data_IF_055777960204
#
_entry.id   IF_055777960204
#
_cell.length_a   1.000
_cell.length_b   1.000
_cell.length_c   1.000
_cell.angle_alpha   90.00
_cell.angle_beta   90.00
_cell.angle_gamma   90.00
#
_symmetry.space_group_name_H-M   'P 1'
#
loop_
_entity.id
_entity.type
_entity.pdbx_description
1 polymer ?
#
# COMPACT_ATOMS: atom_id res chain seq x y z
N UNK A 1 6.65 15.92 1.76
CA UNK A 1 7.45 16.26 2.83
C UNK A 1 7.36 15.35 3.81
N UNK A 2 8.38 14.94 4.36
CA UNK A 2 8.79 13.58 5.20
C UNK A 2 8.44 13.76 6.24
N UNK A 3 8.00 12.65 7.05
CA UNK A 3 7.61 12.62 9.05
C UNK A 3 8.09 13.46 9.27
N UNK A 4 9.63 13.90 9.32
CA UNK A 4 10.71 15.04 9.75
C UNK A 4 9.99 16.03 9.38
N UNK A 5 9.74 16.64 8.78
CA UNK A 5 9.00 18.10 8.02
C UNK A 5 7.49 18.13 8.96
N UNK A 6 6.77 17.24 8.75
CA UNK A 6 5.21 17.12 9.48
C UNK A 6 5.20 17.68 11.19
N UNK A 7 6.56 16.90 11.24
CA UNK A 7 7.01 16.90 12.83
C UNK A 7 7.34 18.24 13.52
N UNK A 8 8.37 18.79 12.46
CA UNK A 8 9.05 20.40 12.62
C UNK A 8 7.61 21.23 12.63
N UNK A 9 6.85 20.88 11.79
CA UNK A 9 5.27 21.95 11.58
C UNK A 9 4.71 21.93 13.08
N UNK A 10 4.41 20.51 13.09
CA UNK A 10 3.64 20.47 14.55
C UNK A 10 4.45 21.00 15.69
N UNK A 11 5.57 21.03 15.81
CA UNK A 11 6.41 21.72 17.07
C UNK A 11 6.42 23.35 16.62
N UNK A 12 6.51 23.88 16.00
CA UNK A 12 6.54 24.63 15.42
C UNK A 12 5.18 25.43 15.99
N UNK A 13 3.73 24.78 15.59
CA UNK A 13 2.72 25.15 15.95
C UNK A 13 2.42 25.37 17.33
N UNK A 14 2.78 24.07 18.14
CA UNK A 14 3.05 23.92 19.78
C UNK A 14 3.90 24.75 20.23
N UNK A 15 4.76 25.54 19.25
CA UNK A 15 5.68 26.54 19.88
C UNK A 15 4.98 27.81 19.95
N UNK A 16 4.01 28.01 19.48
CA UNK A 16 2.80 29.42 19.01
C UNK A 16 3.41 30.30 18.09
N UNK A 17 4.53 29.69 17.43
CA UNK A 17 5.35 30.55 16.12
C UNK A 17 4.47 30.85 15.43
N UNK A 18 4.00 31.77 14.90
CA UNK A 18 2.64 32.20 13.49
C UNK A 18 3.16 32.44 12.81
N UNK A 19 4.34 33.27 12.50
CA UNK A 19 4.97 33.45 11.11
C UNK A 19 5.62 32.48 11.02
N UNK A 20 6.56 31.06 11.15
CA UNK A 20 7.54 30.38 11.20
C UNK A 20 6.39 29.57 10.23
N UNK A 21 5.04 29.31 11.11
CA UNK A 21 4.11 28.44 10.81
C UNK A 21 3.93 28.56 9.17
N UNK A 22 3.11 29.70 9.24
CA UNK A 22 2.73 29.94 7.93
C UNK A 22 3.12 30.11 7.13
N UNK A 23 4.83 30.51 6.90
CA UNK A 23 6.03 30.42 5.93
C UNK A 23 5.84 28.72 5.56
N UNK A 24 6.19 27.84 6.68
CA UNK A 24 6.30 26.76 6.30
C UNK A 24 5.25 25.98 5.91
N UNK A 25 3.91 26.30 6.26
CA UNK A 25 2.56 25.61 5.71
C UNK A 25 2.35 25.98 4.05
N UNK A 26 2.86 27.58 3.77
CA UNK A 26 3.01 27.74 2.10
C UNK A 26 3.82 27.10 1.40
N UNK A 27 5.18 26.75 2.43
CA UNK A 27 6.53 26.25 1.12
C UNK A 27 5.82 25.14 0.89
N UNK A 28 5.52 24.46 1.88
CA UNK A 28 4.68 22.78 1.84
C UNK A 28 3.66 22.58 1.51
N UNK A 29 2.65 23.30 1.26
CA UNK A 29 1.09 23.11 0.51
C UNK A 29 0.71 22.25 1.74
N UNK A 30 0.61 23.12 3.05
CA UNK A 30 -0.06 22.19 4.01
C UNK A 30 -1.14 22.81 4.80
N UNK A 31 -1.23 22.56 5.94
CA UNK A 31 -2.66 22.77 6.60
C UNK A 31 -2.19 22.29 7.66
N UNK A 32 -3.07 23.16 8.90
CA UNK A 32 -3.36 22.34 10.30
C UNK A 32 -4.82 22.14 10.88
N UNK A 33 -5.24 20.75 10.96
CA UNK A 33 -6.40 20.37 11.46
C UNK A 33 -6.26 19.88 13.29
N UNK A 34 -7.56 20.33 13.51
CA UNK A 34 -7.97 20.15 14.89
C UNK A 34 -8.94 19.61 15.10
N UNK A 35 -8.82 17.73 15.45
CA UNK A 35 -9.99 17.00 15.45
C UNK A 35 -11.20 17.14 16.73
N UNK A 36 -10.56 18.17 17.62
CA UNK A 36 -11.20 18.49 18.78
C UNK A 36 -12.25 19.61 18.61
N UNK A 37 -11.86 20.53 17.70
CA UNK A 37 -12.57 22.25 17.82
C UNK A 37 -13.09 22.03 15.90
N UNK A 38 -12.56 20.40 15.35
CA UNK A 38 -13.19 20.79 13.87
C UNK A 38 -12.66 22.22 12.92
N UNK A 39 -11.62 22.78 13.32
CA UNK A 39 -11.27 23.86 12.49
C UNK A 39 -9.76 23.55 11.60
N UNK A 40 -9.83 24.26 10.48
CA UNK A 40 -9.12 24.17 9.82
C UNK A 40 -7.86 25.71 9.99
N UNK A 41 -6.57 25.20 10.01
CA UNK A 41 -6.10 26.85 10.22
C UNK A 41 -6.04 27.63 8.24
N UNK A 42 -6.22 26.51 7.59
CA UNK A 42 -6.40 26.94 5.93
C UNK A 42 -7.50 26.08 5.05
N UNK A 43 -8.22 26.87 4.00
CA UNK A 43 -9.01 25.95 3.78
C UNK A 43 -8.48 24.55 3.36
N UNK A 44 -9.49 23.66 3.58
CA UNK A 44 -9.08 22.06 3.23
C UNK A 44 -9.15 21.70 2.12
N UNK A 45 -8.30 20.87 1.42
CA UNK A 45 -8.35 20.40 -0.08
C UNK A 45 -8.67 19.03 0.03
N UNK A 46 -9.65 18.02 -0.71
CA UNK A 46 -10.19 16.75 -0.68
C UNK A 46 -9.07 15.85 -0.64
N UNK A 47 -7.62 15.70 -1.01
CA UNK A 47 -6.84 14.66 -1.26
C UNK A 47 -5.50 14.60 -0.65
N UNK A 48 -5.54 15.12 0.32
CA UNK A 48 -3.99 15.60 1.27
C UNK A 48 -4.02 14.56 2.26
N UNK A 49 -2.79 14.29 2.54
CA UNK A 49 -1.73 13.09 3.46
C UNK A 49 -2.17 13.85 5.03
N UNK A 50 -2.64 13.04 6.01
CA UNK A 50 -2.60 13.87 7.45
C UNK A 50 -1.53 13.00 8.44
N UNK A 51 -1.02 13.43 9.08
CA UNK A 51 0.02 13.33 10.19
C UNK A 51 -0.60 13.62 11.48
N UNK A 52 -0.11 13.17 12.78
CA UNK A 52 0.20 13.37 14.24
C UNK A 52 1.25 13.25 14.43
N UNK A 53 1.63 13.73 15.67
CA UNK A 53 2.89 13.63 16.21
C UNK A 53 2.52 11.69 16.73
N UNK A 54 1.65 12.11 17.28
CA UNK A 54 2.03 10.72 18.03
C UNK A 54 1.38 9.70 17.54
N UNK A 55 0.78 9.43 16.45
CA UNK A 55 0.55 8.33 15.57
C UNK A 55 1.14 8.22 14.16
N UNK A 56 1.68 8.99 13.79
CA UNK A 56 2.11 9.24 12.65
C UNK A 56 1.13 9.80 11.53
N UNK A 57 1.29 8.63 10.31
CA UNK A 57 -0.17 9.13 9.69
C UNK A 57 -1.13 8.53 9.95
N UNK A 58 -2.43 9.05 9.69
CA UNK A 58 -3.87 9.01 10.21
C UNK A 58 -4.91 9.42 9.19
N UNK A 59 -5.73 8.36 9.61
CA UNK A 59 -6.73 8.46 7.99
C UNK A 59 -8.26 9.18 8.70
N UNK A 60 -9.13 10.01 7.59
CA UNK A 60 -10.21 10.29 7.53
C UNK A 60 -11.42 8.66 8.07
N UNK A 61 -11.43 8.71 9.28
CA UNK A 61 -13.09 8.34 9.36
C UNK A 61 -13.96 8.36 8.69
N UNK A 62 -14.17 7.83 7.30
CA UNK A 62 -15.53 8.34 6.55
C UNK A 62 -16.96 7.91 7.54
N UNK A 63 -17.07 6.72 7.91
CA UNK A 63 -18.19 6.94 8.90
C UNK A 63 -18.55 7.61 9.55
N UNK A 64 -17.45 8.44 10.46
CA UNK A 64 -17.65 9.62 11.81
C UNK A 64 -17.83 10.47 11.06
N UNK A 65 -17.40 10.71 9.96
CA UNK A 65 -17.28 12.11 9.29
C UNK A 65 -18.67 11.90 8.23
N UNK A 66 -19.05 11.06 7.72
CA UNK A 66 -20.59 11.22 7.17
C UNK A 66 -21.35 11.41 8.28
N UNK A 67 -21.78 10.64 9.14
CA UNK A 67 -22.67 11.17 10.64
C UNK A 67 -22.48 12.44 11.26
N UNK A 68 -20.97 12.99 11.74
CA UNK A 68 -20.66 14.66 12.01
C UNK A 68 -20.95 15.40 10.97
N UNK A 69 -20.71 15.19 9.71
CA UNK A 69 -20.87 16.40 8.75
C UNK A 69 -19.11 17.08 9.01
N UNK A 70 -18.41 16.35 9.39
CA UNK A 70 -17.45 17.21 10.15
C UNK A 70 -16.28 16.45 9.77
N UNK A 71 -14.80 16.25 9.09
CA UNK A 71 -14.11 15.58 9.20
C UNK A 71 -13.41 15.14 10.24
N UNK A 72 -13.41 13.74 10.66
CA UNK A 72 -12.87 13.11 12.15
C UNK A 72 -11.57 12.17 11.41
N UNK A 73 -10.57 12.32 12.48
CA UNK A 73 -9.26 11.64 12.15
C UNK A 73 -9.13 10.65 13.17
N UNK A 74 -8.34 9.40 13.11
CA UNK A 74 -8.20 8.77 13.84
C UNK A 74 -6.95 9.41 14.73
N UNK A 75 -7.07 9.89 15.20
CA UNK A 75 -5.91 10.71 16.71
C UNK A 75 -6.13 10.00 17.98
N UNK A 76 -5.41 10.58 19.06
CA UNK A 76 -5.87 10.32 20.68
C UNK A 76 -6.45 11.35 20.72
N UNK A 77 -7.27 11.18 21.77
CA UNK A 77 -7.77 12.24 22.28
C UNK A 77 -7.10 13.44 22.73
N UNK A 78 -5.97 12.59 23.32
CA UNK A 78 -4.65 13.87 24.29
C UNK A 78 -4.58 14.63 23.04
N UNK A 79 -3.69 13.96 21.59
CA UNK A 79 -3.23 14.49 20.76
C UNK A 79 -4.01 14.77 19.14
N UNK A 80 -5.24 15.67 19.56
CA UNK A 80 -6.12 16.33 18.43
C UNK A 80 -5.68 16.60 17.26
N UNK A 81 -4.18 17.06 17.35
CA UNK A 81 -3.99 18.03 16.22
C UNK A 81 -3.10 17.28 14.83
N UNK A 82 -3.25 17.30 13.77
CA UNK A 82 -3.17 16.77 12.42
C UNK A 82 -2.56 18.02 11.72
N UNK A 83 -1.41 17.69 10.82
CA UNK A 83 -0.92 18.55 10.01
C UNK A 83 -1.73 17.72 8.52
N UNK A 84 -2.04 18.72 7.06
CA UNK A 84 -2.00 17.77 6.47
C UNK A 84 -1.43 18.44 4.87
N UNK A 85 -1.30 17.57 4.09
CA UNK A 85 -0.24 18.30 2.98
C UNK A 85 -0.53 17.28 1.93
N UNK A 86 0.09 17.93 0.29
CA UNK A 86 -0.19 17.54 -0.44
C UNK A 86 0.38 16.33 -0.93
N UNK A 87 1.47 16.43 -0.24
CA UNK A 87 2.83 15.32 -0.24
C UNK A 87 1.87 13.51 -0.19
N UNK A 88 2.22 12.97 -1.00
CA UNK A 88 1.50 11.47 -0.68
C UNK A 88 2.11 11.06 -0.72
N UNK A 89 3.51 10.85 -0.90
CA UNK A 89 4.70 9.87 -1.09
C UNK A 89 4.91 9.37 0.37
N UNK A 90 4.98 10.34 1.15
CA UNK A 90 6.05 9.34 2.55
C UNK A 90 4.73 8.90 2.79
N UNK A 91 3.34 9.19 2.77
CA UNK A 91 2.04 8.34 3.12
C UNK A 91 2.02 7.01 2.37
N UNK A 92 2.43 7.32 1.57
CA UNK A 92 2.67 5.84 0.76
C UNK A 92 4.04 5.17 0.99
N UNK A 93 4.97 5.39 1.00
CA UNK A 93 6.02 4.70 1.77
C UNK A 93 5.87 4.00 3.20
N UNK A 94 5.17 5.10 4.25
CA UNK A 94 4.86 4.23 5.66
C UNK A 94 3.69 3.53 5.45
N UNK A 95 3.16 3.60 4.70
CA UNK A 95 1.65 2.67 4.62
C UNK A 95 2.18 1.36 3.67
N UNK A 96 3.76 0.92 3.21
CA UNK A 96 3.88 0.39 2.44
C UNK A 96 4.79 -0.40 4.23
N UNK A 97 5.41 0.38 4.88
CA UNK A 97 6.51 -0.44 5.74
C UNK A 97 5.78 -0.68 6.86
N UNK A 98 4.18 0.02 7.04
CA UNK A 98 3.50 -0.35 8.25
C UNK A 98 3.07 -1.56 7.75
N UNK A 99 2.53 -2.13 6.38
CA UNK A 99 2.01 -3.55 5.68
C UNK A 99 3.23 -4.31 5.69
N UNK A 100 4.65 -4.21 5.67
CA UNK A 100 5.59 -4.82 5.79
C UNK A 100 5.83 -5.42 6.89
N UNK A 101 5.91 -4.71 7.95
CA UNK A 101 6.02 -5.15 9.32
C UNK A 101 4.75 -5.62 9.98
N UNK A 102 3.43 -5.83 9.37
CA UNK A 102 2.73 -6.92 9.95
C UNK A 102 2.46 -8.07 9.01
N UNK A 103 3.38 -8.21 7.88
CA UNK A 103 3.71 -9.36 7.60
C UNK A 103 4.72 -9.93 8.48
N UNK A 104 5.86 -9.32 9.06
CA UNK A 104 7.09 -9.80 9.46
C UNK A 104 6.80 -10.26 11.41
N UNK A 105 5.81 -10.63 11.37
CA UNK A 105 5.22 -10.96 12.83
C UNK A 105 6.39 -10.70 13.79
N UNK A 106 6.96 -9.17 13.88
CA UNK A 106 7.57 -8.28 15.15
C UNK A 106 7.09 -8.54 15.78
N UNK A 107 6.82 -9.59 17.19
CA UNK A 107 7.03 -10.22 18.82
C UNK A 107 7.69 -11.40 19.13
N UNK A 108 8.35 -11.93 18.35
CA UNK A 108 9.70 -13.21 18.53
C UNK A 108 11.11 -12.20 18.45
N UNK A 109 11.80 -12.66 19.45
CA UNK A 109 13.22 -12.44 19.48
C UNK A 109 13.83 -13.16 18.83
N UNK A 110 13.61 -14.11 18.07
CA UNK A 110 13.57 -15.21 17.19
C UNK A 110 14.20 -14.83 15.91
N UNK A 111 15.02 -14.05 15.14
CA UNK A 111 14.78 -14.17 13.91
C UNK A 111 14.76 -15.58 13.10
N UNK A 112 15.05 -16.69 13.41
CA UNK A 112 15.08 -18.10 12.93
C UNK A 112 13.62 -18.81 12.67
N UNK A 113 12.53 -18.70 13.25
CA UNK A 113 11.45 -19.51 13.06
C UNK A 113 10.04 -18.80 12.30
N UNK A 114 10.21 -17.35 11.85
CA UNK A 114 9.10 -16.65 11.05
C UNK A 114 9.05 -16.94 9.31
N UNK A 115 10.25 -17.30 8.94
CA UNK A 115 10.29 -17.67 7.30
C UNK A 115 9.71 -19.30 7.26
N UNK A 116 9.22 -20.15 7.79
CA UNK A 116 9.21 -21.29 7.39
C UNK A 116 7.84 -21.51 6.93
N UNK A 117 6.68 -20.84 6.15
CA UNK A 117 5.58 -20.77 5.71
C UNK A 117 5.83 -19.64 4.35
N UNK A 118 7.34 -19.44 4.21
CA UNK A 118 7.60 -18.27 2.66
C UNK A 118 7.98 -19.07 1.63
N UNK A 119 6.86 -19.44 0.26
CA UNK A 119 7.41 -20.21 -0.69
C UNK A 119 7.81 -19.00 -1.64
N UNK A 120 9.01 -20.34 -2.25
CA UNK A 120 9.89 -18.89 -3.00
C UNK A 120 8.97 -19.12 -4.34
N UNK A 121 9.20 -17.62 -5.45
CA UNK A 121 8.25 -18.02 -6.18
C UNK A 121 9.44 -18.12 -7.65
N UNK A 122 8.30 -19.05 -7.75
CA UNK A 122 9.49 -19.21 -9.65
C UNK A 122 9.63 -18.22 -10.27
N UNK A 123 10.43 -17.40 -10.48
CA UNK A 123 10.73 -16.39 -11.67
C UNK A 123 11.49 -16.38 -12.27
N UNK A 124 10.64 -15.89 -13.62
CA UNK A 124 11.08 -15.98 -15.13
C UNK A 124 11.41 -14.54 -15.66
N UNK A 125 12.90 -14.24 -15.90
CA UNK A 125 13.18 -13.03 -16.05
C UNK A 125 13.69 -12.57 -17.86
N UNK A 126 12.80 -11.79 -18.34
CA UNK A 126 12.33 -11.41 -19.62
C UNK A 126 13.21 -10.16 -19.78
N UNK A 127 14.39 -9.97 -20.36
CA UNK A 127 14.92 -8.81 -20.71
C UNK A 127 14.59 -8.51 -22.36
N UNK A 128 14.87 -7.23 -22.41
CA UNK A 128 15.09 -6.65 -24.20
C UNK A 128 15.48 -5.59 -24.07
N UNK A 129 15.78 -4.73 -25.42
CA UNK A 129 16.42 -3.38 -25.57
C UNK A 129 15.00 -2.21 -25.21
N UNK A 130 15.06 -1.64 -25.26
CA UNK A 130 14.05 0.19 -25.42
C UNK A 130 13.27 -0.34 -27.29
N UNK A 131 12.32 -0.30 -26.84
CA UNK A 131 10.93 -0.93 -28.62
C UNK A 131 11.19 -2.32 -28.98
N UNK A 132 11.43 -3.04 -28.32
CA UNK A 132 11.82 -4.61 -28.85
C UNK A 132 10.55 -4.90 -28.05
N UNK A 133 9.55 -4.27 -27.68
CA UNK A 133 7.63 -4.94 -27.50
C UNK A 133 7.71 -5.66 -26.40
N UNK A 134 8.30 -5.42 -24.96
CA UNK A 134 7.86 -5.92 -23.96
C UNK A 134 6.79 -5.74 -23.44
N UNK A 135 6.27 -4.75 -23.02
CA UNK A 135 5.21 -4.53 -22.61
C UNK A 135 3.73 -5.29 -23.71
N UNK A 136 4.03 -5.14 -24.96
CA UNK A 136 3.26 -5.37 -25.97
C UNK A 136 3.04 -6.65 -25.74
N UNK A 137 4.25 -7.63 -25.44
CA UNK A 137 4.42 -9.07 -25.41
C UNK A 137 3.43 -9.19 -23.99
N UNK A 138 3.48 -8.36 -23.05
CA UNK A 138 3.17 -9.38 -22.22
C UNK A 138 1.35 -8.63 -21.88
N UNK A 139 1.05 -7.72 -22.95
CA UNK A 139 -0.40 -7.76 -23.10
C UNK A 139 -0.77 -9.09 -23.77
N UNK A 140 0.00 -9.17 -24.43
CA UNK A 140 -0.33 -10.59 -25.41
C UNK A 140 -0.48 -11.73 -24.55
N UNK A 141 0.62 -12.44 -23.99
CA UNK A 141 0.64 -13.10 -22.96
C UNK A 141 0.01 -13.08 -22.16
N UNK A 142 -1.11 -12.20 -21.60
CA UNK A 142 -2.14 -12.26 -20.32
C UNK A 142 -3.41 -13.10 -20.32
N UNK A 143 -3.21 -13.88 -19.03
CA UNK A 143 -4.60 -14.60 -18.96
C UNK A 143 -5.33 -14.03 -18.11
N UNK A 144 -6.76 -13.74 -18.55
CA UNK A 144 -7.50 -12.83 -17.59
C UNK A 144 -7.75 -14.03 -16.09
N UNK A 145 -7.58 -14.98 -16.17
CA UNK A 145 -8.07 -16.19 -14.95
C UNK A 145 -6.75 -16.13 -13.94
N UNK A 146 -5.79 -16.23 -14.49
CA UNK A 146 -4.50 -15.95 -13.28
C UNK A 146 -3.38 -14.85 -13.67
N UNK A 147 -3.56 -14.08 -14.07
CA UNK A 147 -2.49 -13.04 -13.94
C UNK A 147 -2.93 -11.86 -13.72
N UNK A 148 -2.25 -11.09 -13.09
CA UNK A 148 -1.89 -9.78 -12.46
C UNK A 148 -0.44 -8.82 -13.18
N UNK A 149 -1.11 -7.97 -13.55
CA UNK A 149 -0.04 -7.32 -14.49
C UNK A 149 0.30 -5.90 -13.36
N UNK A 150 1.75 -5.95 -12.88
CA UNK A 150 2.55 -4.54 -12.56
C UNK A 150 3.02 -4.41 -12.89
N UNK A 151 3.07 -2.40 -12.45
CA UNK A 151 4.24 -1.88 -12.85
C UNK A 151 5.01 -0.67 -12.06
N UNK A 152 5.97 -0.48 -12.26
CA UNK A 152 6.46 1.10 -11.08
C UNK A 152 5.82 2.25 -11.54
N UNK A 153 5.00 2.85 -12.47
CA UNK A 153 4.32 4.22 -12.39
C UNK A 153 3.27 4.08 -12.74
N UNK A 154 2.51 4.75 -12.57
CA UNK A 154 1.01 5.37 -12.70
C UNK A 154 0.61 5.39 -14.33
N UNK A 155 1.40 5.85 -15.04
CA UNK A 155 1.35 6.53 -16.56
C UNK A 155 1.28 4.68 -17.07
N UNK A 156 2.39 4.17 -16.93
CA UNK A 156 2.25 3.29 -17.52
C UNK A 156 1.58 2.21 -16.89
N UNK A 157 0.98 1.89 -15.40
CA UNK A 157 -0.22 1.10 -15.24
C UNK A 157 -1.64 1.74 -16.26
N UNK A 158 -1.38 2.69 -16.48
CA UNK A 158 -2.69 3.48 -17.58
C UNK A 158 -2.49 3.28 -19.03
N UNK A 159 -1.26 3.42 -19.74
CA UNK A 159 -1.03 3.01 -20.47
C UNK A 159 -1.26 1.47 -21.33
N UNK A 160 -1.09 0.34 -19.90
CA UNK A 160 -1.47 -0.75 -19.95
C UNK A 160 -2.85 -1.27 -19.42
N UNK A 161 -3.23 -0.73 -18.84
CA UNK A 161 -5.09 -0.52 -18.85
C UNK A 161 -5.69 0.03 -20.21
N UNK A 162 -5.30 0.60 -20.81
CA UNK A 162 -5.88 1.07 -22.36
C UNK A 162 -5.44 0.09 -23.34
N UNK A 163 -4.70 -0.41 -23.22
CA UNK A 163 -3.99 -1.60 -24.37
C UNK A 163 -4.56 -3.00 -23.80
N UNK A 164 -4.87 -3.12 -22.26
CA UNK A 164 -5.85 -4.32 -22.09
C UNK A 164 -6.73 -4.39 -22.21
N UNK A 165 -7.79 -3.21 -21.74
CA UNK A 165 -8.74 -3.07 -22.20
C UNK A 165 -9.50 -3.26 -23.59
N UNK A 166 -8.82 -3.29 -24.18
CA UNK A 166 -9.26 -3.62 -25.63
C UNK A 166 -9.37 -5.63 -26.08
N UNK A 167 -9.19 -6.12 -24.95
CA UNK A 167 -8.54 -7.68 -24.39
C UNK A 167 -10.09 -7.92 -23.76
N UNK A 168 -10.16 -7.25 -22.40
CA UNK A 168 -10.87 -7.87 -21.44
C UNK A 168 -11.99 -6.89 -20.79
N UNK A 169 -11.85 -5.26 -21.70
CA UNK A 169 -12.74 -4.40 -21.21
C UNK A 169 -12.58 -3.79 -19.85
N UNK A 170 -13.70 -3.65 -19.05
CA UNK A 170 -13.59 -2.75 -18.04
C UNK A 170 -12.80 -3.75 -17.13
N UNK A 171 -12.42 -5.10 -16.93
CA UNK A 171 -11.65 -5.73 -15.93
C UNK A 171 -10.08 -5.30 -15.99
N UNK A 172 -10.06 -4.99 -16.93
CA UNK A 172 -8.31 -4.64 -16.92
C UNK A 172 -8.18 -3.66 -16.18
N UNK A 173 -8.94 -2.58 -15.65
CA UNK A 173 -8.65 -1.63 -14.09
C UNK A 173 -7.97 -2.35 -13.21
N UNK A 174 -8.66 -3.91 -12.78
CA UNK A 174 -8.13 -4.19 -11.36
C UNK A 174 -7.60 -5.42 -11.86
N UNK A 175 -7.13 -5.94 -13.02
CA UNK A 175 -6.01 -6.52 -13.53
C UNK A 175 -4.87 -6.40 -13.57
N UNK A 176 -4.60 -4.73 -14.03
CA UNK A 176 -3.42 -3.93 -14.25
C UNK A 176 -2.99 -2.67 -12.85
N UNK A 177 -2.00 -3.21 -12.13
CA UNK A 177 -1.69 -2.18 -11.05
C UNK A 177 -0.25 -1.66 -11.13
N UNK A 178 0.24 -0.60 -10.04
CA UNK A 178 1.30 -0.26 -9.97
C UNK A 178 1.57 -1.02 -8.76
N UNK A 179 3.20 -1.56 -8.33
CA UNK A 179 3.81 -2.35 -7.65
C UNK A 179 3.50 -1.56 -6.07
N UNK A 180 3.71 -0.22 -6.17
CA UNK A 180 3.44 -0.15 -4.73
C UNK A 180 1.70 0.36 -4.26
N UNK A 181 0.86 0.46 -5.48
CA UNK A 181 -0.82 -0.42 -5.00
C UNK A 181 -0.92 -1.73 -4.12
N UNK A 182 -0.29 -2.62 -4.97
CA UNK A 182 0.02 -4.30 -4.35
C UNK A 182 0.57 -3.87 -3.57
N UNK A 183 1.79 -3.82 -2.58
CA UNK A 183 2.41 -3.38 -1.58
C UNK A 183 1.36 -3.00 -0.51
N UNK A 184 0.47 -2.05 -0.64
CA UNK A 184 0.24 -0.98 0.66
C UNK A 184 -1.59 -1.82 0.54
N UNK A 185 -1.92 -2.33 -0.45
CA UNK A 185 -3.61 -3.06 -0.42
C UNK A 185 -3.66 -4.45 -0.26
N UNK A 186 -2.31 -4.87 -0.46
CA UNK A 186 -2.38 -6.43 -1.33
C UNK A 186 -3.43 -6.75 -2.36
N UNK A 187 -3.45 -8.09 -2.70
CA UNK A 187 -4.63 -8.38 -3.89
C UNK A 187 -5.73 -9.31 -3.36
N UNK A 188 -7.22 -8.62 -3.92
CA UNK A 188 -7.81 -8.54 -3.21
C UNK A 188 -8.96 -9.98 -3.80
N UNK A 189 -8.11 -10.41 -4.60
CA UNK A 189 -8.76 -11.95 -5.10
C UNK A 189 -7.59 -12.73 -5.17
N UNK A 190 -7.73 -14.09 -4.59
CA UNK A 190 -7.23 -15.59 -4.19
C UNK A 190 -6.91 -16.12 -5.94
N UNK A 191 -7.51 -15.38 -6.93
CA UNK A 191 -7.15 -16.09 -8.13
C UNK A 191 -5.99 -15.55 -9.20
N UNK A 192 -5.00 -15.22 -8.56
CA UNK A 192 -4.09 -14.15 -9.38
C UNK A 192 -2.64 -15.18 -8.80
N UNK A 193 -2.57 -16.59 -9.90
CA UNK A 193 -1.72 -17.29 -9.81
C UNK A 193 0.00 -16.57 -10.21
N UNK A 194 0.01 -15.60 -11.38
CA UNK A 194 0.60 -15.56 -12.05
C UNK A 194 1.17 -14.05 -11.85
N UNK A 195 2.34 -13.50 -11.79
CA UNK A 195 2.60 -11.93 -11.91
C UNK A 195 3.65 -11.55 -12.80
N UNK A 196 2.89 -10.46 -13.94
CA UNK A 196 3.91 -9.84 -14.81
C UNK A 196 4.25 -8.56 -14.58
N UNK A 197 5.21 -8.84 -14.18
CA UNK A 197 5.61 -7.28 -14.09
C UNK A 197 6.40 -6.75 -14.74
N UNK A 198 6.14 -5.20 -15.60
CA UNK A 198 6.56 -4.27 -16.28
C UNK A 198 7.77 -3.24 -15.41
N UNK A 199 8.58 -2.95 -15.99
CA UNK A 199 9.87 -1.84 -15.84
C UNK A 199 10.22 -3.22 -14.64
N UNK A 200 10.46 -4.04 -14.04
CA UNK A 200 10.84 -4.71 -13.29
C UNK A 200 12.54 -4.34 -12.36
N UNK A 201 13.08 -3.47 -13.24
CA UNK A 201 14.11 -3.17 -13.07
C UNK A 201 14.03 -1.59 -12.37
N UNK A 202 12.83 -0.98 -12.41
CA UNK A 202 12.53 -0.28 -11.79
C UNK A 202 11.83 -0.05 -9.91
N UNK A 203 11.60 -1.28 -9.76
CA UNK A 203 11.22 -1.76 -8.81
C UNK A 203 12.38 -2.65 -7.71
N UNK A 204 12.11 -2.13 -6.61
CA UNK A 204 13.43 -2.91 -5.10
C UNK A 204 13.30 -4.04 -5.79
N UNK A 205 14.29 -5.09 -5.67
CA UNK A 205 13.95 -6.75 -5.58
C UNK A 205 12.95 -7.36 -4.69
N UNK A 206 13.30 -6.68 -3.62
CA UNK A 206 12.74 -6.76 -1.89
C UNK A 206 11.36 -6.80 -2.22
N UNK A 207 10.97 -5.59 -3.03
CA UNK A 207 9.49 -5.40 -3.27
C UNK A 207 8.69 -6.28 -4.31
N UNK A 208 10.11 -6.71 -5.77
CA UNK A 208 9.11 -7.85 -6.40
C UNK A 208 8.91 -9.21 -5.35
N UNK A 209 9.88 -9.58 -4.76
CA UNK A 209 9.52 -10.59 -3.75
C UNK A 209 8.64 -10.52 -2.61
N UNK A 210 7.96 -9.42 -2.41
CA UNK A 210 6.81 -9.49 -1.37
C UNK A 210 5.92 -9.46 -2.35
N UNK A 211 5.81 -8.72 -3.53
CA UNK A 211 4.32 -8.35 -4.04
C UNK A 211 3.83 -10.12 -4.73
N UNK A 212 5.13 -11.13 -5.08
CA UNK A 212 4.73 -12.35 -5.57
C UNK A 212 3.39 -13.17 -5.11
N UNK A 213 2.97 -14.26 -5.90
CA UNK A 213 1.60 -14.94 -5.07
C UNK A 213 2.14 -15.58 -3.87
N UNK A 214 1.11 -15.96 -3.21
CA UNK A 214 1.89 -17.06 -1.87
C UNK A 214 2.29 -16.28 -0.50
N UNK A 215 2.49 -15.31 -0.66
CA UNK A 215 3.39 -14.24 -0.10
C UNK A 215 2.78 -13.55 1.38
N UNK A 216 1.19 -14.19 1.48
CA UNK A 216 0.79 -14.18 2.63
C UNK A 216 0.32 -12.50 2.80
N UNK A 217 0.41 -12.34 1.17
CA UNK A 217 -0.48 -10.73 1.04
C UNK A 217 -2.07 -10.52 0.72
N UNK A 218 -2.64 -11.50 1.38
CA UNK A 218 -4.11 -11.77 1.23
C UNK A 218 -4.75 -12.22 2.61
N UNK A 219 -4.01 -12.29 3.52
CA UNK A 219 -4.49 -12.72 5.22
C UNK A 219 -4.69 -11.37 6.17
N UNK A 220 -4.80 -10.72 5.73
CA UNK A 220 -5.04 -9.06 6.58
C UNK A 220 -6.55 -9.07 7.24
N UNK A 221 -7.31 -9.32 6.14
CA UNK A 221 -8.76 -9.70 6.08
C UNK A 221 -9.48 -10.63 6.48
N UNK A 222 -9.10 -11.85 6.19
CA UNK A 222 -10.31 -12.73 6.77
C UNK A 222 -9.21 -13.45 8.42
N UNK A 223 -9.63 -13.28 9.34
CA UNK A 223 -9.90 -13.80 10.62
C UNK A 223 -10.41 -14.85 10.38
N UNK A 224 -9.52 -15.66 10.43
CA UNK A 224 -9.94 -17.64 10.11
C UNK A 224 -10.51 -17.65 11.17
N UNK A 225 -12.06 -18.40 11.06
CA UNK A 225 -12.83 -18.82 12.08
C UNK A 225 -12.10 -20.37 12.36
N UNK A 226 -11.37 -20.58 13.60
CA UNK A 226 -11.09 -21.61 13.90
C UNK A 226 -12.04 -22.52 13.91
N UNK A 227 -12.45 -23.28 12.64
CA UNK A 227 -12.93 -24.92 12.41
C UNK A 227 -12.29 -25.62 13.37
N UNK A 228 -12.64 -26.35 14.27
CA UNK A 228 -12.32 -27.32 15.13
C UNK A 228 -11.58 -28.37 14.36
N UNK A 229 -10.67 -28.93 15.43
CA UNK A 229 -9.65 -30.35 14.67
C UNK A 229 -10.59 -31.59 15.23
N UNK A 230 -11.28 -32.06 14.38
CA UNK A 230 -11.66 -33.59 14.74
C UNK A 230 -11.81 -34.28 13.86
N UNK A 231 -10.90 -35.13 13.58
CA UNK A 231 -10.60 -36.23 12.66
C UNK A 231 -10.88 -35.96 10.87
N UNK A 232 -9.00 -36.46 10.32
CA UNK A 232 -9.31 -37.62 10.42
C UNK A 232 -7.70 -37.44 9.62
N UNK A 233 -6.82 -38.94 9.97
CA UNK A 233 -5.41 -39.38 9.72
C UNK A 233 -5.40 -39.98 7.80
N UNK A 234 -5.27 -39.21 7.13
CA UNK A 234 -4.69 -40.34 5.94
C UNK A 234 -3.47 -40.39 5.30
N UNK A 235 -2.07 -40.62 5.91
CA UNK A 235 -0.94 -41.31 5.46
C UNK A 235 -0.29 -41.79 4.49
N UNK A 236 0.63 -40.73 4.58
CA UNK A 236 1.74 -40.87 3.50
C UNK A 236 1.83 -42.47 3.01
N UNK A 237 2.16 -43.19 2.11
CA UNK A 237 2.96 -43.70 1.50
C UNK A 237 3.31 -42.83 0.33
N UNK A 238 4.89 -42.60 0.42
CA UNK A 238 6.17 -43.36 -0.39
C UNK A 238 6.07 -44.79 -1.07
N UNK A 239 6.32 -44.05 -2.21
CA UNK A 239 6.89 -45.34 -2.57
C UNK A 239 8.37 -44.69 -3.78
N UNK A 240 9.39 -44.63 -3.55
CA UNK A 240 10.74 -44.24 -4.57
C UNK A 240 10.68 -46.16 -5.28
N UNK A 241 10.91 -45.55 -6.90
CA UNK A 241 11.45 -46.67 -8.12
C UNK A 241 10.98 -45.90 -8.91
#
# INVERSE_FOLDING_TARGET
MSPKQCKNILNIYKKGDIEQLKRKLEENEGTIYNNKSSQYTRRRKTKWAAYNDTCGLVYLDEQATKITGKAKYETPENDPIVVMTRDTKVALEERILRTMRKLSKENDQDYSETFTDWETPKITWINGVPGCGKTTWIVQEFDNKRDCIVTATIEAAEDLKRKLANRIGAEATTRVRTMASVLVNGFKEHTHNRLLIDEAMMNHFGAIITAAPGQGQGTAAYRRHKSNPSHRQTQCLSDEL
#
